data_IF_517068609665
#
_entry.id   IF_517068609665
#
_cell.length_a   1.000
_cell.length_b   1.000
_cell.length_c   1.000
_cell.angle_alpha   90.00
_cell.angle_beta   90.00
_cell.angle_gamma   90.00
#
_symmetry.space_group_name_H-M   'P 1'
#
loop_
_entity.id
_entity.type
_entity.pdbx_description
1 polymer ?
#
# COMPACT_ATOMS: atom_id res chain seq x y z
N UNK A 1 -16.38 21.32 -10.82
CA UNK A 1 -14.85 20.75 -10.82
C UNK A 1 -14.31 19.93 -9.84
N UNK A 2 -15.59 19.81 -8.78
CA UNK A 2 -15.38 18.51 -7.69
C UNK A 2 -15.05 17.23 -8.37
N UNK A 3 -15.08 17.14 -9.69
CA UNK A 3 -14.82 15.39 -10.14
C UNK A 3 -13.58 15.09 -10.31
N UNK A 4 -12.77 16.18 -10.43
CA UNK A 4 -10.89 16.36 -10.86
C UNK A 4 -10.50 14.97 -10.30
N UNK A 5 -10.19 14.92 -8.66
CA UNK A 5 -9.79 14.28 -7.44
C UNK A 5 -10.47 12.73 -8.20
N UNK A 6 -11.98 12.11 -8.40
CA UNK A 6 -12.52 11.25 -8.48
C UNK A 6 -11.98 10.68 -9.93
N UNK A 7 -11.89 11.29 -11.14
CA UNK A 7 -11.48 11.29 -12.45
C UNK A 7 -9.92 10.59 -11.79
N UNK A 8 -8.84 11.24 -11.16
CA UNK A 8 -7.65 10.90 -11.21
C UNK A 8 -7.57 9.43 -10.74
N UNK A 9 -8.37 9.16 -9.13
CA UNK A 9 -9.09 8.24 -8.99
C UNK A 9 -9.24 6.31 -9.86
N UNK A 10 -9.82 7.29 -10.82
CA UNK A 10 -10.68 6.23 -11.54
C UNK A 10 -9.34 5.83 -12.82
N UNK A 11 -8.67 6.74 -12.75
CA UNK A 11 -7.44 6.69 -14.08
C UNK A 11 -5.98 5.29 -13.19
N UNK A 12 -6.02 5.67 -11.36
CA UNK A 12 -5.18 5.16 -11.08
C UNK A 12 -5.70 3.56 -11.08
N UNK A 13 -7.10 3.59 -10.62
CA UNK A 13 -7.68 2.02 -10.79
C UNK A 13 -7.51 1.16 -12.07
N UNK A 14 -7.52 2.28 -13.34
CA UNK A 14 -7.46 1.38 -14.92
C UNK A 14 -5.99 1.28 -14.55
N UNK A 15 -5.09 1.99 -14.69
CA UNK A 15 -3.56 1.93 -14.06
C UNK A 15 -3.02 0.65 -13.26
N UNK A 16 -4.00 0.20 -11.96
CA UNK A 16 -3.72 -0.61 -11.31
C UNK A 16 -4.10 -2.02 -12.52
N UNK A 17 -5.18 -1.97 -12.31
CA UNK A 17 -5.70 -3.61 -13.63
C UNK A 17 -4.70 -3.59 -14.78
N UNK A 18 -4.41 -2.98 -15.30
CA UNK A 18 -3.02 -3.04 -16.35
C UNK A 18 -1.49 -3.31 -15.96
N UNK A 19 -1.72 -3.52 -14.51
CA UNK A 19 -0.15 -4.13 -14.53
C UNK A 19 -0.09 -5.44 -14.00
N UNK A 20 -1.12 -5.87 -13.94
CA UNK A 20 -1.78 -7.49 -13.85
C UNK A 20 -1.33 -8.23 -15.55
N UNK A 21 -1.68 -7.24 -16.34
CA UNK A 21 -1.83 -7.79 -17.98
C UNK A 21 -0.15 -7.50 -19.23
N UNK A 22 0.47 -6.51 -18.11
CA UNK A 22 1.29 -5.68 -19.08
C UNK A 22 2.45 -6.78 -18.58
N UNK A 23 3.89 -6.75 -19.58
CA UNK A 23 4.94 -7.42 -19.51
C UNK A 23 5.52 -6.30 -17.99
N UNK A 24 7.08 -7.55 -17.88
CA UNK A 24 7.28 -6.93 -16.35
C UNK A 24 8.05 -5.46 -17.09
N UNK A 25 8.32 -5.02 -18.36
CA UNK A 25 9.15 -3.95 -18.47
C UNK A 25 8.62 -2.54 -18.30
N UNK A 26 6.80 -2.80 -18.18
CA UNK A 26 5.85 -1.72 -18.49
C UNK A 26 5.57 -1.46 -16.58
N UNK A 27 6.17 -2.66 -15.60
CA UNK A 27 5.08 -2.85 -14.40
C UNK A 27 5.65 -1.56 -13.67
N UNK A 28 7.51 -1.08 -13.72
CA UNK A 28 7.60 -0.27 -13.33
C UNK A 28 6.86 1.28 -13.35
N UNK A 29 6.98 2.14 -14.93
CA UNK A 29 5.99 2.97 -15.25
C UNK A 29 4.85 3.13 -14.82
N UNK A 30 4.12 1.81 -15.02
CA UNK A 30 2.38 2.26 -14.12
C UNK A 30 2.76 1.82 -12.77
N UNK A 31 3.05 1.35 -11.91
CA UNK A 31 3.85 1.36 -10.58
C UNK A 31 3.46 2.63 -10.22
N UNK A 32 4.93 3.87 -10.36
CA UNK A 32 4.86 5.08 -10.47
C UNK A 32 4.11 5.97 -10.78
N UNK A 33 3.34 5.45 -11.88
CA UNK A 33 1.66 6.31 -12.44
C UNK A 33 0.76 5.93 -11.10
N UNK A 34 0.50 4.85 -10.76
CA UNK A 34 -0.50 4.90 -9.98
C UNK A 34 -0.23 5.46 -8.63
N UNK A 35 1.01 5.32 -8.14
CA UNK A 35 1.68 5.87 -6.62
C UNK A 35 1.71 7.68 -6.83
N UNK A 36 2.26 8.11 -7.68
CA UNK A 36 1.94 9.50 -8.47
C UNK A 36 0.61 9.97 -8.29
N UNK A 37 -0.29 9.47 -9.07
CA UNK A 37 -1.72 10.03 -8.74
C UNK A 37 -2.40 9.62 -8.04
N UNK A 38 -2.27 8.94 -6.97
CA UNK A 38 -2.28 8.70 -5.46
C UNK A 38 -2.24 10.11 -4.33
N UNK A 39 -1.01 10.29 -4.61
CA UNK A 39 -0.83 11.92 -4.37
C UNK A 39 -0.65 12.79 -4.88
N UNK A 40 -0.94 13.07 -6.14
CA UNK A 40 -1.27 14.31 -6.63
C UNK A 40 -3.14 13.99 -5.96
N UNK A 41 -3.99 13.38 -6.35
CA UNK A 41 -5.42 13.32 -5.93
C UNK A 41 -5.99 13.63 -4.78
N UNK A 42 -5.12 13.23 -3.25
CA UNK A 42 -5.00 13.31 -2.31
C UNK A 42 -4.72 15.14 -1.63
N UNK A 43 -3.44 15.46 -2.64
CA UNK A 43 -2.88 16.65 -2.40
C UNK A 43 -3.82 17.96 -3.23
N UNK A 44 -4.40 17.34 -4.25
CA UNK A 44 -5.37 18.73 -4.85
C UNK A 44 -6.93 18.55 -3.87
N UNK A 45 -7.73 17.13 -3.86
CA UNK A 45 -8.63 16.86 -2.59
C UNK A 45 -8.71 18.19 -1.78
N UNK A 46 -7.77 17.87 -1.06
CA UNK A 46 -7.32 18.45 0.35
C UNK A 46 -7.03 20.50 -0.12
N UNK A 47 -6.09 20.24 -0.83
CA UNK A 47 -5.91 21.99 -1.07
C UNK A 47 -7.11 22.78 -1.95
N UNK A 48 -7.80 22.09 -2.89
CA UNK A 48 -8.84 22.96 -2.99
C UNK A 48 -10.34 22.59 -2.25
N UNK A 49 -10.55 21.81 -1.35
CA UNK A 49 -11.20 21.28 -0.07
C UNK A 49 -12.78 20.54 -1.03
N UNK A 50 -12.15 19.81 -2.15
CA UNK A 50 -12.89 18.83 -3.11
C UNK A 50 -13.52 17.69 -2.10
N UNK A 51 -13.16 17.58 -1.41
CA UNK A 51 -13.41 16.68 -0.66
C UNK A 51 -15.04 15.79 -0.69
N UNK A 52 -15.02 14.44 -0.58
CA UNK A 52 -16.40 14.19 -0.74
C UNK A 52 -16.69 12.08 -0.04
N UNK A 53 -18.01 12.39 1.02
CA UNK A 53 -17.38 10.53 0.89
C UNK A 53 -17.43 9.93 0.26
N UNK A 54 -17.69 10.29 -1.25
CA UNK A 54 -18.12 9.29 -2.60
C UNK A 54 -16.72 9.08 -2.82
N UNK A 55 -15.65 10.16 -2.59
CA UNK A 55 -14.29 10.20 -3.32
C UNK A 55 -13.55 9.72 -2.30
N UNK A 56 -13.94 9.74 -0.66
CA UNK A 56 -13.23 9.21 0.26
C UNK A 56 -12.84 7.66 -0.09
N UNK A 57 -13.82 7.38 -0.41
CA UNK A 57 -14.45 5.89 -0.11
C UNK A 57 -13.89 5.06 -1.45
N UNK A 58 -14.11 5.65 -2.49
CA UNK A 58 -13.13 5.35 -3.77
C UNK A 58 -12.05 5.28 -3.49
N UNK A 59 -10.90 6.51 -3.05
CA UNK A 59 -9.68 7.09 -2.85
C UNK A 59 -9.53 4.97 -1.99
N UNK A 60 -9.98 5.17 -1.34
CA UNK A 60 -9.84 3.83 0.14
C UNK A 60 -10.02 2.50 -1.30
N UNK A 61 -11.09 2.49 -2.15
CA UNK A 61 -10.68 1.23 -2.58
C UNK A 61 -10.06 0.88 -3.69
N UNK A 62 -9.74 2.28 -4.51
CA UNK A 62 -8.22 2.54 -5.29
C UNK A 62 -6.98 1.51 -5.18
N UNK A 63 -6.95 2.10 -3.63
CA UNK A 63 -5.92 1.86 -2.66
C UNK A 63 -5.60 0.28 -2.23
N UNK A 64 -6.94 0.11 -2.27
CA UNK A 64 -6.82 -1.70 -1.89
C UNK A 64 -6.62 -2.57 -3.17
N UNK A 65 -7.25 -1.69 -4.45
CA UNK A 65 -7.12 -2.68 -5.80
C UNK A 65 -5.04 -2.37 -6.08
N UNK A 66 -4.64 -0.82 -5.59
CA UNK A 66 -3.41 -1.27 -6.18
C UNK A 66 -2.70 -1.93 -5.32
N UNK A 67 -3.04 -2.16 -3.95
CA UNK A 67 -2.10 -2.63 -3.44
C UNK A 67 -2.53 -4.41 -3.45
N UNK A 68 -3.60 -4.81 -3.66
CA UNK A 68 -3.70 -6.07 -4.34
C UNK A 68 -2.98 -6.91 -5.10
N UNK A 69 -2.92 -5.90 -6.27
CA UNK A 69 -2.32 -6.36 -8.10
C UNK A 69 -0.99 -6.20 -8.00
N UNK A 70 -0.53 -5.42 -6.95
CA UNK A 70 1.15 -5.15 -6.89
C UNK A 70 1.22 -6.17 -6.27
N UNK A 71 0.66 -6.42 -5.38
CA UNK A 71 1.44 -8.50 -4.20
C UNK A 71 1.21 -9.31 -5.15
N UNK A 72 -0.07 -9.17 -5.65
CA UNK A 72 -0.64 -10.56 -7.19
C UNK A 72 0.60 -10.24 -8.40
N UNK A 73 1.17 -9.73 -8.54
CA UNK A 73 2.49 -9.29 -9.83
C UNK A 73 3.41 -9.62 -9.02
N UNK A 74 3.76 -9.19 -7.98
CA UNK A 74 5.15 -9.74 -7.55
C UNK A 74 5.01 -11.13 -7.06
N UNK A 75 4.02 -11.74 -6.80
CA UNK A 75 3.94 -13.24 -5.90
C UNK A 75 4.30 -13.75 -7.40
N UNK A 76 3.53 -13.52 -8.65
CA UNK A 76 3.75 -13.90 -9.68
C UNK A 76 4.73 -14.16 -10.66
N UNK A 77 5.94 -13.23 -10.33
CA UNK A 77 6.78 -12.96 -10.80
C UNK A 77 8.19 -12.87 -10.33
N UNK A 78 8.33 -13.47 -8.95
CA UNK A 78 9.45 -13.19 -8.26
C UNK A 78 9.16 -14.49 -7.46
N UNK A 79 9.69 -15.71 -7.30
CA UNK A 79 10.24 -16.28 -6.15
C UNK A 79 10.53 -15.63 -4.61
N UNK A 80 9.24 -15.84 -3.76
CA UNK A 80 9.68 -15.46 -2.51
C UNK A 80 10.21 -16.23 -1.57
N UNK A 81 11.02 -16.11 -0.66
CA UNK A 81 11.56 -16.67 0.00
C UNK A 81 10.25 -16.82 1.15
N UNK A 82 10.43 -18.36 1.59
CA UNK A 82 9.36 -18.53 2.37
C UNK A 82 9.55 -18.02 3.79
N UNK A 83 10.44 -17.56 4.10
CA UNK A 83 10.67 -16.81 5.77
C UNK A 83 10.17 -15.45 5.34
N UNK A 84 10.11 -14.72 4.27
CA UNK A 84 9.06 -13.21 3.90
C UNK A 84 7.52 -13.70 4.25
N UNK A 85 7.07 -14.83 3.43
CA UNK A 85 5.73 -15.01 3.41
C UNK A 85 5.24 -15.28 4.93
N UNK A 86 5.80 -15.78 5.30
CA UNK A 86 5.68 -16.67 6.99
C UNK A 86 5.53 -15.15 7.95
N UNK A 87 6.67 -13.64 7.61
CA UNK A 87 7.18 -13.20 8.46
C UNK A 87 5.76 -11.74 8.14
N UNK A 88 5.55 -12.02 6.48
CA UNK A 88 4.34 -11.13 6.10
C UNK A 88 3.04 -11.97 6.87
N UNK A 89 2.87 -12.99 6.93
CA UNK A 89 1.14 -13.43 7.71
C UNK A 89 1.34 -13.08 9.30
N UNK A 90 2.52 -13.08 10.22
CA UNK A 90 2.85 -12.67 10.81
C UNK A 90 2.41 -11.84 11.42
N UNK A 91 2.97 -10.98 10.85
CA UNK A 91 2.78 -9.33 10.84
C UNK A 91 1.27 -8.97 11.06
N UNK A 92 0.60 -9.60 9.71
CA UNK A 92 -0.97 -9.50 9.28
C UNK A 92 -1.80 -9.78 10.21
N UNK A 93 -1.25 -11.32 11.23
CA UNK A 93 -2.17 -11.75 11.94
C UNK A 93 -2.08 -11.01 13.45
N UNK A 94 -0.45 -10.07 13.48
CA UNK A 94 -0.84 -9.24 15.03
C UNK A 94 -1.31 -8.19 14.47
N UNK A 95 -1.70 -7.52 13.22
CA UNK A 95 -2.38 -6.19 12.86
C UNK A 95 -3.75 -6.68 13.43
N UNK A 96 -4.52 -8.12 12.98
CA UNK A 96 -6.09 -8.07 12.84
C UNK A 96 -6.30 -8.20 14.21
N UNK A 97 -5.34 -8.65 15.36
CA UNK A 97 -5.54 -9.18 16.16
C UNK A 97 -5.81 -7.22 17.20
N UNK A 98 -4.73 -6.95 16.88
CA UNK A 98 -4.96 -5.33 17.43
C UNK A 98 -6.04 -4.53 17.04
N UNK A 99 -6.09 -4.28 15.63
CA UNK A 99 -7.78 -4.07 15.35
C UNK A 99 -8.82 -4.77 15.64
N UNK A 100 -9.34 -5.86 15.95
CA UNK A 100 -10.17 -6.79 16.69
C UNK A 100 -9.56 -6.02 18.31
N UNK A 101 -8.86 -5.91 19.20
CA UNK A 101 -8.80 -5.52 20.62
C UNK A 101 -9.44 -3.90 20.75
N UNK A 102 -8.84 -3.01 19.56
CA UNK A 102 -9.19 -1.74 19.43
C UNK A 102 -10.79 -1.57 19.51
N UNK A 103 -10.93 -2.24 18.93
CA UNK A 103 -12.28 -2.15 18.78
C UNK A 103 -13.20 -2.47 19.74
N UNK A 104 -12.76 -3.74 20.12
CA UNK A 104 -13.80 -3.75 21.60
C UNK A 104 -13.63 -3.25 22.44
N UNK A 105 -12.11 -2.54 22.88
CA UNK A 105 -11.76 -1.99 24.05
C UNK A 105 -12.47 -0.12 23.46
N UNK A 106 -12.15 0.24 22.28
CA UNK A 106 -12.74 1.59 22.37
C UNK A 106 -13.79 1.80 21.37
N UNK A 107 -14.09 1.44 20.97
CA UNK A 107 -15.32 1.03 19.88
C UNK A 107 -14.88 1.91 18.79
N UNK A 108 -13.75 2.37 18.66
CA UNK A 108 -13.53 2.88 17.22
C UNK A 108 -12.22 2.28 16.45
N UNK A 109 -11.87 2.59 14.96
CA UNK A 109 -11.30 1.90 14.47
C UNK A 109 -9.93 3.13 14.38
N UNK A 110 -9.44 3.17 15.52
CA UNK A 110 -8.20 4.09 15.29
C UNK A 110 -7.36 3.28 15.04
N UNK A 111 -6.10 3.77 13.53
CA UNK A 111 -4.95 3.51 12.94
C UNK A 111 -4.21 4.43 13.89
N UNK A 112 -3.66 4.18 14.68
CA UNK A 112 -2.27 4.84 15.08
C UNK A 112 -1.18 4.98 14.24
N UNK A 113 -1.15 6.79 13.71
CA UNK A 113 -0.40 6.43 12.51
C UNK A 113 1.18 7.14 12.90
N UNK A 114 1.48 6.10 13.63
CA UNK A 114 3.08 5.78 14.32
C UNK A 114 3.79 6.15 13.27
N UNK A 115 4.95 6.66 13.67
CA UNK A 115 6.07 6.86 12.46
C UNK A 115 6.69 6.23 11.62
N UNK A 116 6.54 4.74 12.91
CA UNK A 116 7.07 3.31 11.88
C UNK A 116 5.65 2.81 11.06
N UNK A 117 5.45 2.87 10.82
CA UNK A 117 3.83 2.56 10.37
C UNK A 117 4.18 3.31 9.12
N UNK A 118 4.48 4.52 8.99
CA UNK A 118 4.75 5.41 7.93
C UNK A 118 5.92 5.29 7.30
N UNK A 119 6.89 4.68 8.23
CA UNK A 119 8.05 4.38 7.55
C UNK A 119 8.09 2.91 6.41
N UNK A 120 7.37 2.19 7.57
CA UNK A 120 6.74 0.98 6.57
C UNK A 120 6.02 0.81 5.65
N UNK A 121 5.37 1.71 5.17
CA UNK A 121 4.82 1.91 4.15
C UNK A 121 5.59 2.55 3.09
N UNK A 122 6.58 3.32 3.50
CA UNK A 122 7.28 4.06 2.81
C UNK A 122 8.20 2.75 1.97
N UNK A 123 8.80 2.11 2.93
CA UNK A 123 9.89 0.77 2.74
C UNK A 123 8.84 0.15 1.32
N UNK A 124 7.78 -0.44 1.62
CA UNK A 124 7.08 -1.21 1.15
C UNK A 124 6.44 -0.59 -0.40
N UNK A 125 6.42 0.75 -0.56
CA UNK A 125 5.93 1.76 -1.74
C UNK A 125 7.75 2.00 -2.32
N UNK A 126 8.81 1.86 -1.74
CA UNK A 126 10.20 1.76 -2.41
C UNK A 126 10.68 0.22 -2.86
N UNK A 127 9.48 -0.40 -2.32
CA UNK A 127 10.48 -1.95 -2.85
C UNK A 127 10.62 -2.44 -4.17
N UNK A 128 10.02 -2.17 -4.68
CA UNK A 128 10.07 -2.44 -6.32
C UNK A 128 12.04 -1.77 -6.72
N UNK A 129 11.88 -0.63 -6.45
CA UNK A 129 12.70 0.24 -6.64
C UNK A 129 14.39 -0.96 -6.06
N UNK A 130 14.26 -0.67 -4.91
CA UNK A 130 15.37 -0.90 -3.73
C UNK A 130 15.14 -2.69 -4.43
N UNK A 131 14.52 -3.54 -4.78
CA UNK A 131 14.78 -4.68 -5.05
C UNK A 131 15.73 -4.94 -6.30
N UNK A 132 15.75 -3.92 -7.24
CA UNK A 132 16.37 -3.67 -8.29
C UNK A 132 18.27 -3.77 -8.04
N UNK A 133 18.62 -2.97 -6.96
CA UNK A 133 19.41 -2.72 -6.18
C UNK A 133 20.08 -4.05 -5.36
N UNK A 134 19.16 -4.05 -4.10
CA UNK A 134 19.72 -5.27 -3.03
C UNK A 134 18.59 -6.37 -3.20
N UNK A 135 19.31 -7.51 -3.14
CA UNK A 135 19.16 -8.40 -2.93
C UNK A 135 17.51 -8.55 -1.94
N UNK A 136 16.75 -9.48 -2.38
CA UNK A 136 15.67 -9.50 -1.57
C UNK A 136 15.44 -10.76 -0.36
N UNK A 137 16.70 -10.68 -0.32
CA UNK A 137 16.86 -11.14 1.38
C UNK A 137 17.12 -10.47 2.46
N UNK A 138 18.49 -9.37 2.13
CA UNK A 138 18.62 -8.55 3.42
C UNK A 138 17.77 -6.88 2.86
N UNK A 139 16.99 -6.96 2.59
CA UNK A 139 15.96 -6.25 2.35
C UNK A 139 14.42 -6.27 2.67
N UNK A 140 14.47 -7.56 2.68
CA UNK A 140 12.87 -8.28 2.84
C UNK A 140 12.91 -8.81 4.71
N UNK A 141 14.38 -8.51 5.11
CA UNK A 141 14.59 -9.00 6.61
C UNK A 141 14.22 -7.48 7.39
N UNK A 142 15.12 -6.55 6.82
CA UNK A 142 15.03 -5.04 7.09
C UNK A 142 13.02 -4.38 6.90
N UNK A 143 12.43 -5.11 5.63
CA UNK A 143 11.15 -4.37 5.64
C UNK A 143 10.22 -5.15 6.81
N UNK A 144 10.43 -6.81 7.14
CA UNK A 144 9.72 -7.55 7.97
C UNK A 144 10.00 -6.78 9.67
N UNK A 145 11.07 -6.67 9.93
CA UNK A 145 11.46 -6.02 11.37
C UNK A 145 11.17 -5.15 11.52
N UNK A 146 11.02 -3.60 10.54
CA UNK A 146 10.03 -2.37 10.45
C UNK A 146 8.69 -2.68 10.57
N UNK A 147 7.86 -3.49 10.22
CA UNK A 147 6.81 -4.09 9.63
C UNK A 147 6.28 -4.79 11.57
N UNK A 148 7.23 -5.92 11.88
CA UNK A 148 6.69 -6.08 13.08
C UNK A 148 6.95 -5.34 14.23
N UNK A 149 7.95 -4.33 14.42
CA UNK A 149 8.02 -3.34 15.13
C UNK A 149 6.99 -2.18 15.27
N UNK A 150 6.45 -1.94 14.19
CA UNK A 150 5.08 -1.31 13.87
C UNK A 150 4.16 -1.06 14.41
N UNK A 151 3.59 -3.03 14.22
CA UNK A 151 2.79 -3.86 14.63
C UNK A 151 2.82 -3.97 15.93
N UNK A 152 3.40 -3.72 16.67
CA UNK A 152 3.58 -3.95 18.38
C UNK A 152 3.74 -2.77 18.70
N UNK A 153 3.74 -1.54 18.40
CA UNK A 153 3.32 -0.42 18.71
C UNK A 153 2.36 0.22 18.56
N UNK A 154 1.17 -0.46 17.57
CA UNK A 154 0.11 -0.30 17.37
C UNK A 154 -1.34 -0.80 18.15
#
# INVERSE_FOLDING_TARGET
MKFIPNIITCLRILASLLILFVPNKWFFPLYFFAGLTDMLDGWLARKMNWTSPFGTFLDSLADLLFFLVVIAKVVLTITLPAFLLWGALTVALIRCISYVIGYFRFHQFTSLHTYLNKLTGLLLFLSPIVLLIVAIKPFGVILLTCALLSSVEE
#
